data_IF_439249582046
#
_entry.id   IF_439249582046
#
_cell.length_a   1.000
_cell.length_b   1.000
_cell.length_c   1.000
_cell.angle_alpha   90.00
_cell.angle_beta   90.00
_cell.angle_gamma   90.00
#
_symmetry.space_group_name_H-M   'P 1'
#
loop_
_entity.id
_entity.type
_entity.pdbx_description
1 polymer ?
#
# COMPACT_ATOMS: atom_id res chain seq x y z
N UNK A 1 23.25 -0.75 -17.39
CA UNK A 1 22.25 -1.96 -18.40
C UNK A 1 23.67 -2.87 -18.47
N UNK A 2 24.00 -4.26 -17.79
CA UNK A 2 25.19 -5.04 -17.64
C UNK A 2 25.05 -5.66 -18.91
N UNK A 3 26.46 -5.78 -19.38
CA UNK A 3 27.21 -6.20 -20.59
C UNK A 3 27.15 -7.63 -20.36
N UNK A 4 27.10 -8.32 -19.92
CA UNK A 4 27.24 -9.75 -19.83
C UNK A 4 27.22 -11.34 -20.69
N UNK A 5 25.92 -10.67 -21.76
CA UNK A 5 25.74 -11.95 -22.48
C UNK A 5 26.17 -12.54 -23.38
N UNK A 6 27.25 -12.35 -23.58
CA UNK A 6 28.04 -12.86 -25.10
C UNK A 6 28.59 -14.79 -24.65
N UNK A 7 29.30 -14.53 -23.48
CA UNK A 7 30.21 -16.16 -23.62
C UNK A 7 29.31 -17.28 -22.71
N UNK A 8 27.74 -17.35 -22.03
CA UNK A 8 27.34 -18.79 -21.20
C UNK A 8 26.05 -19.17 -22.12
N UNK A 9 26.36 -20.03 -22.23
CA UNK A 9 24.82 -20.49 -23.07
C UNK A 9 23.61 -20.44 -21.40
N UNK A 10 23.84 -20.00 -20.47
CA UNK A 10 23.04 -19.50 -18.88
C UNK A 10 23.51 -18.85 -18.86
N UNK A 11 22.91 -17.65 -18.40
CA UNK A 11 23.39 -16.55 -17.24
C UNK A 11 23.57 -17.26 -16.23
N UNK A 12 23.03 -18.20 -15.85
CA UNK A 12 23.18 -18.43 -14.30
C UNK A 12 24.83 -18.99 -14.21
N UNK A 13 25.22 -19.99 -15.39
CA UNK A 13 26.38 -20.64 -15.64
C UNK A 13 27.38 -19.68 -14.96
N UNK A 14 27.23 -18.84 -15.78
CA UNK A 14 28.33 -17.52 -15.71
C UNK A 14 28.35 -16.66 -14.30
N UNK A 15 27.71 -16.78 -13.27
CA UNK A 15 27.29 -15.65 -12.34
C UNK A 15 27.40 -17.24 -10.76
N UNK A 16 26.85 -18.15 -10.93
CA UNK A 16 26.86 -18.89 -10.14
C UNK A 16 28.28 -19.48 -9.49
N UNK A 17 29.34 -19.90 -10.59
CA UNK A 17 30.99 -19.77 -9.67
C UNK A 17 31.14 -18.56 -9.16
N UNK A 18 30.92 -17.24 -9.72
CA UNK A 18 31.16 -16.02 -8.81
C UNK A 18 30.31 -16.19 -7.84
N UNK A 19 29.47 -16.85 -7.23
CA UNK A 19 28.95 -16.40 -5.86
C UNK A 19 29.07 -18.05 -4.99
N UNK A 20 29.92 -18.48 -5.28
CA UNK A 20 29.92 -19.31 -4.61
C UNK A 20 29.22 -20.74 -4.88
N UNK A 21 27.86 -20.98 -6.00
CA UNK A 21 27.04 -21.62 -6.20
C UNK A 21 26.50 -22.55 -7.02
N UNK A 22 26.01 -23.78 -7.18
CA UNK A 22 25.60 -24.20 -8.36
C UNK A 22 24.64 -23.08 -9.37
N UNK A 23 24.91 -23.81 -10.77
CA UNK A 23 23.93 -22.81 -11.67
C UNK A 23 22.22 -22.87 -10.83
N UNK A 24 21.81 -24.12 -11.29
CA UNK A 24 20.52 -24.92 -10.22
C UNK A 24 20.05 -24.47 -9.19
N UNK A 25 20.83 -24.14 -7.87
CA UNK A 25 20.64 -23.08 -7.17
C UNK A 25 20.25 -21.73 -6.81
N UNK A 26 21.35 -21.34 -7.67
CA UNK A 26 20.93 -19.75 -8.51
C UNK A 26 19.53 -19.45 -9.16
N UNK A 27 18.83 -20.55 -9.92
CA UNK A 27 17.93 -20.32 -10.29
C UNK A 27 16.62 -20.55 -9.44
N UNK A 28 16.93 -21.81 -8.42
CA UNK A 28 15.98 -22.06 -7.23
C UNK A 28 15.70 -20.64 -6.72
N UNK A 29 16.67 -19.99 -5.85
CA UNK A 29 17.11 -19.12 -5.13
C UNK A 29 16.29 -17.51 -6.44
N UNK A 30 16.61 -17.49 -7.47
CA UNK A 30 15.64 -16.38 -7.97
C UNK A 30 14.35 -16.87 -7.97
N UNK A 31 13.59 -17.85 -8.52
CA UNK A 31 12.52 -18.41 -8.58
C UNK A 31 11.52 -18.46 -7.83
N UNK A 32 12.32 -18.57 -6.41
CA UNK A 32 11.73 -18.38 -4.80
C UNK A 32 11.87 -16.79 -4.62
N UNK A 33 12.53 -16.09 -5.15
CA UNK A 33 12.59 -14.80 -5.11
C UNK A 33 11.64 -13.90 -5.96
N UNK A 34 11.19 -14.31 -7.06
CA UNK A 34 9.99 -13.79 -8.05
C UNK A 34 8.76 -14.35 -7.01
N UNK A 35 8.55 -15.34 -7.07
CA UNK A 35 7.73 -16.19 -6.04
C UNK A 35 7.04 -15.01 -4.62
N UNK A 36 7.63 -15.15 -3.87
CA UNK A 36 7.98 -13.75 -3.01
C UNK A 36 7.66 -12.70 -3.13
N UNK A 37 8.28 -11.90 -4.17
CA UNK A 37 7.93 -10.57 -5.09
C UNK A 37 6.47 -10.63 -5.26
N UNK A 38 5.77 -11.52 -6.32
CA UNK A 38 4.42 -11.93 -6.88
C UNK A 38 3.34 -11.86 -5.47
N UNK A 39 4.02 -12.93 -4.24
CA UNK A 39 2.83 -12.58 -3.41
C UNK A 39 3.12 -11.55 -2.54
N UNK A 40 4.01 -10.27 -2.52
CA UNK A 40 3.73 -8.97 -1.54
C UNK A 40 2.97 -8.65 -2.63
N UNK A 41 2.94 -8.71 -4.28
CA UNK A 41 2.53 -7.81 -4.62
C UNK A 41 0.89 -8.32 -4.94
N UNK A 42 0.84 -9.20 -4.76
CA UNK A 42 -0.55 -9.94 -4.32
C UNK A 42 -0.87 -9.43 -3.31
N UNK A 43 -0.05 -9.19 -2.02
CA UNK A 43 -0.66 -8.93 -0.48
C UNK A 43 -1.27 -7.19 -0.80
N UNK A 44 -0.09 -6.78 -1.66
CA UNK A 44 -0.07 -4.97 -1.91
C UNK A 44 -1.50 -4.51 -2.68
N UNK A 45 -2.53 -5.42 -3.55
CA UNK A 45 -3.79 -5.79 -4.22
C UNK A 45 -4.61 -5.05 -2.83
N UNK A 46 -4.97 -6.14 -2.06
CA UNK A 46 -6.27 -6.10 -1.32
C UNK A 46 -5.87 -5.05 -0.35
N UNK A 47 -4.32 -4.44 -0.05
CA UNK A 47 -4.49 -2.99 0.85
C UNK A 47 -4.79 -1.89 -0.33
N UNK A 48 -4.49 -1.66 -0.99
CA UNK A 48 -5.63 -0.37 -2.11
C UNK A 48 -6.80 -0.45 -2.21
N UNK A 49 -7.01 -1.78 -2.50
CA UNK A 49 -8.88 -1.71 -2.23
C UNK A 49 -9.47 -1.49 -0.86
N UNK A 50 -9.00 -1.78 -0.18
CA UNK A 50 -9.14 -1.34 1.44
C UNK A 50 -8.62 0.15 1.66
N UNK A 51 -8.03 0.79 1.29
CA UNK A 51 -8.35 2.06 1.41
C UNK A 51 -9.61 2.84 0.61
N UNK A 52 -10.14 2.56 -0.30
CA UNK A 52 -11.40 3.11 -0.96
C UNK A 52 -12.58 2.83 -0.51
N UNK A 53 -12.70 2.17 0.10
CA UNK A 53 -13.94 1.69 1.20
C UNK A 53 -14.06 2.68 2.32
N UNK A 54 -12.85 2.95 3.24
CA UNK A 54 -13.57 3.64 4.17
C UNK A 54 -13.26 5.51 3.55
N UNK A 55 -12.82 5.98 2.70
CA UNK A 55 -13.13 7.19 2.30
C UNK A 55 -14.27 7.97 1.75
N UNK A 56 -15.51 6.59 2.04
CA UNK A 56 -16.70 7.04 1.65
C UNK A 56 -17.56 6.96 2.60
N UNK A 57 -17.20 6.26 3.87
CA UNK A 57 -17.67 6.31 4.97
C UNK A 57 -17.15 7.58 5.61
N UNK A 58 -16.12 7.91 5.67
CA UNK A 58 -15.26 9.27 6.47
C UNK A 58 -16.17 10.32 5.77
N UNK A 59 -16.49 10.36 4.59
CA UNK A 59 -17.07 11.53 3.52
C UNK A 59 -18.17 11.97 4.64
N UNK A 60 -19.50 10.90 4.48
CA UNK A 60 -21.07 11.22 5.29
C UNK A 60 -20.30 11.38 6.96
N UNK A 61 -19.56 11.00 7.61
CA UNK A 61 -19.48 11.04 8.73
C UNK A 61 -18.88 12.79 9.38
N UNK A 62 -17.58 13.20 8.26
CA UNK A 62 -17.68 14.31 8.00
C UNK A 62 -18.81 15.65 8.44
N UNK A 63 -19.52 15.42 7.26
CA UNK A 63 -20.44 15.82 6.64
C UNK A 63 -21.89 15.67 8.09
N UNK A 64 -22.06 15.17 8.83
CA UNK A 64 -22.75 14.85 9.56
C UNK A 64 -22.22 15.26 11.19
N UNK A 65 -20.60 15.50 10.89
CA UNK A 65 -20.07 16.65 12.23
C UNK A 65 -20.58 17.81 11.86
N UNK A 66 -20.45 18.75 10.19
CA UNK A 66 -20.21 19.90 9.94
C UNK A 66 -22.07 19.97 10.37
N UNK A 67 -23.11 19.45 10.44
CA UNK A 67 -23.99 19.54 10.56
C UNK A 67 -24.48 20.21 12.30
N UNK A 68 -23.93 18.82 12.87
CA UNK A 68 -23.87 19.26 14.36
C UNK A 68 -23.29 20.31 14.87
N UNK A 69 -21.69 20.43 14.52
CA UNK A 69 -21.12 21.34 14.46
C UNK A 69 -22.07 23.33 14.44
N UNK A 70 -22.68 23.10 13.06
CA UNK A 70 -23.26 24.20 12.91
C UNK A 70 -24.52 24.60 13.79
N UNK A 71 -25.28 22.88 14.39
CA UNK A 71 -26.18 23.36 15.19
C UNK A 71 -25.94 23.46 16.27
N UNK A 72 -24.75 22.66 16.81
CA UNK A 72 -23.87 23.82 18.34
C UNK A 72 -23.72 25.32 18.17
N UNK A 73 -23.68 25.78 17.12
CA UNK A 73 -22.95 27.04 17.28
C UNK A 73 -24.04 28.13 17.17
N UNK A 74 -25.35 27.86 16.65
CA UNK A 74 -26.68 28.16 16.40
C UNK A 74 -27.10 27.90 17.95
N UNK A 75 -27.35 26.87 18.70
CA UNK A 75 -28.12 27.01 19.94
C UNK A 75 -27.24 27.69 20.91
N UNK A 76 -25.77 27.60 20.97
CA UNK A 76 -25.12 28.25 21.81
C UNK A 76 -25.31 29.68 21.58
N UNK A 77 -25.02 30.40 20.35
CA UNK A 77 -25.58 32.32 19.98
C UNK A 77 -27.08 32.07 20.74
N UNK A 78 -28.31 31.30 20.03
CA UNK A 78 -29.21 32.03 20.75
C UNK A 78 -29.53 31.61 22.01
N UNK A 79 -28.58 30.75 23.20
CA UNK A 79 -28.77 30.48 24.47
C UNK A 79 -28.10 32.14 24.70
N UNK A 80 -27.22 32.51 24.26
CA UNK A 80 -26.89 34.13 24.78
C UNK A 80 -27.33 35.09 25.04
N UNK A 81 -28.15 34.98 22.91
CA UNK A 81 -29.43 36.17 22.90
C UNK A 81 -30.31 36.06 23.53
N UNK A 82 -31.06 35.21 24.35
CA UNK A 82 -31.85 34.95 25.66
C UNK A 82 -31.65 35.86 26.59
N UNK A 83 -32.99 36.93 26.78
CA UNK A 83 -32.85 37.55 28.09
C UNK A 83 -32.74 36.45 29.30
N UNK A 84 -31.79 36.61 30.41
CA UNK A 84 -31.83 36.24 31.55
C UNK A 84 -33.00 36.51 32.42
N UNK A 85 -33.97 35.64 32.67
CA UNK A 85 -34.88 36.31 33.62
C UNK A 85 -34.73 35.84 34.83
#
# INVERSE_FOLDING_TARGET
MIEFEKDYPSNWAAIAPKIGCTPETLRVWYQKYLDQQNSIKVQQLPYQERIKQPERENKEVQRANEILLKAATFFAQVELERPHK
#
